data_IF_821777526289
#
_entry.id   IF_821777526289
#
_cell.length_a   1.000
_cell.length_b   1.000
_cell.length_c   1.000
_cell.angle_alpha   90.00
_cell.angle_beta   90.00
_cell.angle_gamma   90.00
#
_symmetry.space_group_name_H-M   'P 1'
#
loop_
_entity.id
_entity.type
_entity.pdbx_description
1 polymer ?
#
# COMPACT_ATOMS: atom_id res chain seq x y z
N UNK A 1 -7.30 -22.12 -2.17
CA UNK A 1 -7.51 -21.20 -3.44
C UNK A 1 -8.75 -20.71 -3.25
N UNK A 2 -9.10 -20.06 -1.92
CA UNK A 2 -10.81 -19.87 -2.55
C UNK A 2 -10.83 -18.33 -2.63
N UNK A 3 -12.20 -17.99 -3.20
CA UNK A 3 -12.97 -16.53 -2.99
C UNK A 3 -12.89 -15.99 -1.42
N UNK A 4 -12.52 -14.89 -0.66
CA UNK A 4 -13.45 -14.48 0.12
C UNK A 4 -13.96 -12.90 -0.31
N UNK A 5 -15.37 -12.86 -0.14
CA UNK A 5 -16.09 -11.52 -0.20
C UNK A 5 -16.46 -10.71 0.84
N UNK A 6 -16.40 -9.75 1.01
CA UNK A 6 -17.21 -8.84 2.11
C UNK A 6 -18.31 -7.98 1.35
N UNK A 7 -18.96 -8.04 1.69
CA UNK A 7 -20.26 -6.96 1.92
C UNK A 7 -20.25 -5.60 2.61
N UNK A 8 -20.18 -4.18 1.96
CA UNK A 8 -20.60 -3.39 2.92
C UNK A 8 -20.82 -2.43 2.39
N UNK A 9 -20.80 -0.37 2.65
CA UNK A 9 -21.02 0.24 2.60
C UNK A 9 -19.66 0.94 2.61
N UNK A 10 -19.54 1.93 1.40
CA UNK A 10 -18.23 3.07 1.74
C UNK A 10 -19.18 4.31 2.54
N UNK A 11 -19.06 4.29 3.98
CA UNK A 11 -19.45 5.49 4.33
C UNK A 11 -19.80 4.51 5.81
N UNK A 12 -19.23 5.21 7.17
CA UNK A 12 -18.57 4.92 8.39
C UNK A 12 -20.04 4.59 9.22
N UNK A 13 -21.04 3.81 9.01
CA UNK A 13 -22.10 2.96 9.30
C UNK A 13 -22.34 1.68 8.84
N UNK A 14 -21.54 0.95 9.99
CA UNK A 14 -21.43 -0.67 9.99
C UNK A 14 -21.27 -1.57 9.03
N UNK A 15 -20.57 -2.46 9.25
CA UNK A 15 -21.02 -3.48 8.26
C UNK A 15 -21.89 -4.41 8.25
N UNK A 16 -22.64 -5.17 7.25
CA UNK A 16 -23.68 -5.96 7.33
C UNK A 16 -23.78 -6.82 7.67
N UNK A 17 -24.14 -6.99 9.04
CA UNK A 17 -24.07 -9.04 9.18
C UNK A 17 -24.16 -9.80 9.04
N UNK A 18 -23.05 -10.64 9.15
CA UNK A 18 -22.59 -11.62 8.26
C UNK A 18 -22.13 -11.16 6.63
N UNK A 19 -21.57 -10.39 7.07
CA UNK A 19 -20.53 -9.29 5.49
C UNK A 19 -19.58 -10.21 5.14
N UNK A 20 -18.68 -11.15 5.92
CA UNK A 20 -17.67 -12.07 5.38
C UNK A 20 -18.38 -13.57 4.82
N UNK A 21 -18.17 -13.75 3.67
CA UNK A 21 -18.63 -14.77 3.01
C UNK A 21 -17.27 -15.33 2.07
N UNK A 22 -17.39 -17.23 2.47
CA UNK A 22 -16.21 -17.34 1.62
C UNK A 22 -16.69 -18.51 0.81
N UNK A 23 -15.86 -18.98 -0.45
CA UNK A 23 -16.22 -19.60 -1.33
C UNK A 23 -15.02 -20.51 -1.41
N UNK A 24 -14.58 -21.86 -0.93
CA UNK A 24 -13.65 -22.51 -1.31
C UNK A 24 -12.99 -23.00 -2.52
N UNK A 25 -13.90 -23.68 -3.45
CA UNK A 25 -14.08 -23.60 -4.91
C UNK A 25 -14.10 -22.43 -6.02
N UNK A 26 -13.84 -22.56 -7.03
CA UNK A 26 -14.40 -21.90 -7.90
C UNK A 26 -15.79 -22.27 -8.60
N UNK A 27 -16.33 -21.52 -8.29
CA UNK A 27 -18.49 -21.55 -9.21
C UNK A 27 -18.95 -22.38 -7.97
N UNK A 28 -18.22 -22.85 -6.41
CA UNK A 28 -19.03 -23.08 -5.21
C UNK A 28 -19.88 -21.83 -4.80
N UNK A 29 -20.57 -22.65 -3.68
CA UNK A 29 -20.97 -21.67 -3.19
C UNK A 29 -20.71 -21.21 -1.76
N UNK A 30 -20.96 -19.20 -1.55
CA UNK A 30 -20.61 -18.57 -0.41
C UNK A 30 -21.13 -18.91 0.79
N UNK A 31 -20.53 -19.17 1.77
CA UNK A 31 -20.73 -19.57 2.77
C UNK A 31 -20.33 -18.38 3.67
N UNK A 32 -21.11 -17.96 5.14
CA UNK A 32 -20.92 -17.44 5.99
C UNK A 32 -20.03 -17.07 6.80
N UNK A 33 -18.85 -16.89 7.09
CA UNK A 33 -17.36 -16.93 7.71
C UNK A 33 -17.49 -16.28 9.02
N UNK A 34 -17.05 -16.60 10.38
CA UNK A 34 -16.78 -15.70 11.16
C UNK A 34 -15.34 -16.08 12.11
N UNK A 35 -14.52 -16.21 11.36
CA UNK A 35 -13.24 -16.55 11.33
C UNK A 35 -12.27 -15.16 11.76
N UNK A 36 -13.46 -14.33 12.06
CA UNK A 36 -12.65 -12.90 12.21
C UNK A 36 -13.31 -12.14 13.37
N UNK A 37 -14.03 -12.81 13.95
CA UNK A 37 -14.59 -12.42 15.20
C UNK A 37 -14.00 -12.37 16.39
N UNK A 38 -13.54 -11.72 17.62
CA UNK A 38 -12.52 -12.01 18.68
C UNK A 38 -11.00 -12.07 17.92
N UNK A 39 -10.84 -12.15 17.00
CA UNK A 39 -9.48 -12.48 16.07
C UNK A 39 -8.72 -11.36 16.36
N UNK A 40 -7.29 -11.10 16.25
CA UNK A 40 -6.21 -10.25 16.70
C UNK A 40 -5.31 -10.74 15.58
N UNK A 41 -5.01 -9.90 14.54
CA UNK A 41 -3.70 -9.61 13.52
C UNK A 41 -2.91 -8.81 14.37
N UNK A 42 -1.86 -9.91 14.20
CA UNK A 42 -0.49 -10.14 14.97
C UNK A 42 0.97 -9.69 14.09
N UNK A 43 1.39 -7.92 14.18
CA UNK A 43 2.09 -7.38 13.06
C UNK A 43 3.00 -6.97 13.63
N UNK A 44 4.03 -6.10 13.00
CA UNK A 44 4.86 -5.62 13.69
C UNK A 44 4.67 -3.99 14.36
N UNK A 45 3.42 -3.57 14.84
CA UNK A 45 2.78 -2.68 15.42
C UNK A 45 2.30 -3.32 16.31
N UNK A 46 2.42 -4.72 16.67
CA UNK A 46 1.38 -5.40 17.82
C UNK A 46 0.29 -6.24 17.07
N UNK A 47 -0.87 -6.64 17.92
CA UNK A 47 -1.67 -6.76 17.49
C UNK A 47 -3.19 -5.73 17.39
N UNK A 48 -3.91 -6.06 16.11
CA UNK A 48 -5.02 -4.98 15.59
C UNK A 48 -6.10 -5.99 15.51
N UNK A 49 -7.23 -5.63 15.58
CA UNK A 49 -8.81 -6.36 15.28
C UNK A 49 -8.51 -5.84 14.02
N UNK A 50 -8.98 -6.66 12.80
CA UNK A 50 -9.67 -6.88 11.31
C UNK A 50 -10.90 -5.65 11.55
N UNK A 51 -11.44 -5.83 12.67
CA UNK A 51 -12.54 -5.08 12.94
C UNK A 51 -12.68 -3.63 13.90
N UNK A 52 -12.70 -2.70 13.10
CA UNK A 52 -12.81 -1.74 14.50
C UNK A 52 -13.88 -1.54 15.67
N UNK A 53 -13.99 -1.09 16.54
CA UNK A 53 -15.26 -1.05 17.25
C UNK A 53 -16.10 -0.73 16.74
N UNK A 54 -16.73 0.00 15.64
CA UNK A 54 -17.62 0.59 15.11
C UNK A 54 -18.38 -0.82 13.81
N UNK A 55 -17.32 -2.16 13.94
CA UNK A 55 -17.51 -2.86 13.14
C UNK A 55 -17.40 -1.96 11.24
N UNK A 56 -16.08 -1.60 11.11
CA UNK A 56 -15.33 -0.99 9.88
C UNK A 56 -14.20 -1.94 9.92
N UNK A 57 -14.10 -2.45 8.51
CA UNK A 57 -12.31 -2.53 8.32
C UNK A 57 -11.92 -1.40 6.99
N UNK A 58 -10.60 -1.69 7.30
CA UNK A 58 -9.78 -0.72 6.62
C UNK A 58 -9.28 -1.89 5.09
N UNK A 59 -9.79 -1.19 3.80
CA UNK A 59 -9.27 -1.96 3.07
C UNK A 59 -7.60 -1.40 2.38
N UNK A 60 -7.16 -2.17 2.28
CA UNK A 60 -5.93 -1.62 0.65
C UNK A 60 -5.93 -2.57 0.15
N UNK A 61 -5.84 -1.79 -1.49
CA UNK A 61 -5.99 -2.02 -2.56
C UNK A 61 -5.53 -3.01 -3.44
N UNK A 62 -5.66 -4.08 -3.60
CA UNK A 62 -4.40 -5.54 -4.09
C UNK A 62 -3.66 -4.48 -5.15
N UNK A 63 -2.58 -4.94 -5.18
CA UNK A 63 -2.09 -4.81 -7.12
C UNK A 63 -1.42 -3.47 -7.73
N UNK A 64 -1.77 -2.82 -6.88
CA UNK A 64 -1.93 -0.98 -6.94
C UNK A 64 -1.27 -0.45 -6.03
N UNK A 65 -0.35 0.70 -6.11
CA UNK A 65 -0.47 2.01 -5.15
C UNK A 65 -0.06 3.52 -5.79
N UNK A 66 -0.75 4.09 -5.03
CA UNK A 66 -0.51 5.84 -5.44
C UNK A 66 0.45 6.20 -5.21
N UNK A 67 0.70 7.23 -5.97
CA UNK A 67 1.85 8.66 -5.39
C UNK A 67 1.66 9.18 -3.19
N UNK A 68 2.28 8.89 -2.63
CA UNK A 68 2.27 9.01 -1.31
C UNK A 68 1.56 10.61 -1.44
N UNK A 69 0.38 10.48 -0.35
CA UNK A 69 -0.36 11.61 0.05
C UNK A 69 0.09 12.03 1.61
N UNK A 70 0.68 11.32 2.42
CA UNK A 70 1.01 11.28 3.92
C UNK A 70 2.20 10.29 4.82
N UNK A 71 3.33 10.59 4.10
CA UNK A 71 4.24 9.76 4.91
C UNK A 71 4.84 10.92 5.83
N UNK A 72 4.84 10.46 6.90
CA UNK A 72 6.21 10.83 7.96
C UNK A 72 7.15 10.11 8.16
N UNK A 73 8.69 10.72 7.98
CA UNK A 73 9.48 10.05 8.44
C UNK A 73 9.61 8.95 9.67
N UNK A 74 10.03 7.99 9.16
CA UNK A 74 10.10 6.70 10.69
C UNK A 74 10.47 7.05 12.05
N UNK A 75 9.45 6.81 13.01
CA UNK A 75 10.31 7.15 14.07
C UNK A 75 11.80 6.78 14.50
N UNK A 76 12.77 7.30 14.86
CA UNK A 76 14.39 6.78 14.84
C UNK A 76 13.98 5.41 16.55
N UNK A 77 14.64 4.36 16.47
CA UNK A 77 14.48 3.17 17.03
C UNK A 77 14.88 3.82 18.72
N UNK A 78 14.54 3.13 19.34
CA UNK A 78 15.19 2.98 21.33
C UNK A 78 16.17 3.24 21.31
N UNK A 79 17.49 1.94 20.95
CA UNK A 79 18.34 2.55 20.82
C UNK A 79 19.37 3.53 19.90
N UNK A 80 18.58 3.74 18.47
CA UNK A 80 19.47 4.89 18.22
C UNK A 80 18.71 6.46 18.68
N UNK A 81 17.91 6.41 19.06
CA UNK A 81 17.24 7.92 19.67
C UNK A 81 17.96 7.96 21.19
N UNK A 82 18.70 6.92 21.77
CA UNK A 82 19.37 6.91 23.23
C UNK A 82 20.95 6.96 23.15
N UNK A 83 20.90 6.90 21.90
CA UNK A 83 22.80 6.79 21.28
C UNK A 83 22.87 8.62 20.78
N UNK A 84 22.06 9.10 20.61
CA UNK A 84 22.11 10.62 19.98
C UNK A 84 21.88 11.79 20.90
N UNK A 85 22.42 12.94 20.87
CA UNK A 85 22.20 14.04 21.61
C UNK A 85 20.74 14.85 21.56
N UNK A 86 19.66 15.53 22.56
CA UNK A 86 18.96 16.01 22.45
C UNK A 86 18.66 16.99 21.54
N UNK A 87 20.03 17.71 21.38
CA UNK A 87 19.50 18.43 19.76
C UNK A 87 19.69 17.70 18.57
N UNK A 88 20.23 17.00 18.00
CA UNK A 88 19.71 15.84 17.37
C UNK A 88 18.29 15.11 17.74
N UNK A 89 18.22 14.93 18.51
CA UNK A 89 16.66 14.34 18.53
C UNK A 89 15.62 15.47 18.18
N UNK A 90 16.07 16.32 18.90
CA UNK A 90 15.35 17.89 18.56
C UNK A 90 14.73 18.43 16.86
N UNK A 91 15.89 18.01 16.40
CA UNK A 91 15.82 18.50 14.69
C UNK A 91 15.32 17.77 14.22
N UNK A 92 15.69 16.42 14.72
CA UNK A 92 14.84 15.26 14.00
C UNK A 92 13.30 15.39 13.79
N UNK A 93 12.56 15.31 15.45
CA UNK A 93 11.02 15.73 15.70
C UNK A 93 10.82 16.98 14.88
N UNK A 94 11.35 17.87 14.42
CA UNK A 94 11.25 19.03 13.86
C UNK A 94 10.71 18.89 12.23
N UNK A 95 11.45 17.79 12.11
CA UNK A 95 11.42 17.40 10.66
C UNK A 95 9.91 16.22 10.30
N UNK A 96 9.45 15.91 11.40
CA UNK A 96 8.66 14.78 11.89
C UNK A 96 6.84 15.33 11.03
N UNK A 97 7.30 15.72 9.79
CA UNK A 97 5.89 16.33 9.03
C UNK A 97 5.39 15.24 8.10
N UNK A 98 4.21 14.86 8.06
CA UNK A 98 3.48 13.92 6.60
C UNK A 98 4.07 14.80 5.33
N UNK A 99 4.47 14.39 4.72
CA UNK A 99 5.16 14.60 3.27
C UNK A 99 4.54 14.19 2.18
N UNK A 100 4.09 15.15 0.99
CA UNK A 100 3.33 14.28 -0.17
C UNK A 100 4.13 14.63 -1.36
N UNK A 101 4.14 13.57 -2.31
CA UNK A 101 4.55 13.01 -3.46
C UNK A 101 3.68 14.49 -4.29
N UNK A 102 3.81 14.57 -5.55
CA UNK A 102 3.15 15.30 -6.89
C UNK A 102 2.08 13.91 -6.91
N UNK A 103 1.01 14.62 -7.63
CA UNK A 103 -0.08 13.65 -8.65
C UNK A 103 -0.85 12.75 -6.87
N UNK A 104 -0.72 12.94 -5.85
CA UNK A 104 -0.78 12.01 -4.56
C UNK A 104 -2.48 12.79 -4.14
N UNK A 105 -2.26 14.31 -4.22
CA UNK A 105 -3.93 14.77 -4.16
C UNK A 105 -4.68 14.66 -4.83
N UNK A 106 -4.57 14.61 -6.55
CA UNK A 106 -4.81 14.09 -7.81
C UNK A 106 -5.76 13.23 -7.98
N UNK A 107 -4.91 11.76 -7.46
CA UNK A 107 -5.24 10.57 -7.39
C UNK A 107 -6.54 10.27 -6.12
N UNK A 108 -6.35 10.79 -5.06
CA UNK A 108 -7.29 11.15 -4.15
C UNK A 108 -8.12 11.91 -4.67
N UNK A 109 -8.64 12.59 -5.22
CA UNK A 109 -9.60 13.29 -5.53
C UNK A 109 -10.23 12.74 -6.98
N UNK A 110 -9.58 12.18 -7.70
CA UNK A 110 -9.91 11.18 -9.07
C UNK A 110 -10.96 9.96 -8.21
N UNK A 111 -10.24 9.12 -7.25
CA UNK A 111 -10.83 8.46 -6.31
C UNK A 111 -12.12 9.05 -5.66
N UNK A 112 -11.94 10.00 -5.02
CA UNK A 112 -13.46 10.31 -4.29
C UNK A 112 -14.38 11.22 -5.49
N UNK A 113 -13.87 11.19 -6.90
CA UNK A 113 -15.13 12.10 -7.77
C UNK A 113 -15.50 10.59 -8.23
N UNK A 114 -14.80 9.43 -8.37
CA UNK A 114 -15.52 8.06 -8.88
C UNK A 114 -16.53 7.58 -8.24
N UNK A 115 -16.24 7.68 -6.47
CA UNK A 115 -16.95 7.18 -5.63
C UNK A 115 -18.32 8.13 -5.08
N UNK A 116 -18.29 9.51 -5.36
CA UNK A 116 -19.24 10.24 -5.37
C UNK A 116 -20.12 10.22 -6.44
N UNK A 117 -20.12 9.94 -7.64
CA UNK A 117 -21.17 9.61 -8.88
C UNK A 117 -22.13 8.76 -8.73
N UNK A 118 -22.43 8.11 -7.26
CA UNK A 118 -23.66 7.81 -6.83
C UNK A 118 -24.58 8.84 -6.19
N UNK A 119 -23.96 9.97 -6.01
CA UNK A 119 -24.76 10.85 -5.20
C UNK A 119 -25.10 10.41 -3.49
N UNK A 120 -24.66 9.16 -3.10
CA UNK A 120 -25.17 8.76 -2.35
C UNK A 120 -24.29 8.85 -1.39
N UNK A 121 -24.86 8.86 0.20
CA UNK A 121 -23.69 9.28 1.51
C UNK A 121 -23.10 7.67 1.72
N UNK A 122 -24.12 7.00 1.70
CA UNK A 122 -23.58 5.74 2.21
C UNK A 122 -23.52 4.44 0.11
N UNK A 123 -22.69 3.63 -0.20
CA UNK A 123 -22.53 3.24 -1.48
C UNK A 123 -22.11 1.71 -1.04
N UNK A 124 -22.79 1.06 -1.49
CA UNK A 124 -23.13 -0.18 -1.87
C UNK A 124 -21.94 -0.70 -2.19
N UNK A 125 -20.62 -1.53 -1.70
CA UNK A 125 -19.50 -2.14 -2.10
C UNK A 125 -19.39 -3.56 -2.03
N UNK A 126 -18.50 -4.28 -2.89
CA UNK A 126 -18.07 -5.46 -2.27
C UNK A 126 -16.62 -5.62 -2.50
N UNK A 127 -16.15 -6.11 -1.42
CA UNK A 127 -14.18 -6.32 -1.68
C UNK A 127 -14.42 -8.09 -1.64
N UNK A 128 -13.22 -8.32 -2.52
CA UNK A 128 -13.03 -9.32 -3.12
C UNK A 128 -11.29 -9.93 -2.87
N UNK A 129 -11.18 -11.28 -2.05
CA UNK A 129 -9.88 -11.75 -2.10
C UNK A 129 -9.52 -12.95 -2.63
N UNK A 130 -8.02 -13.57 -3.32
CA UNK A 130 -8.21 -14.68 -3.19
C UNK A 130 -7.13 -15.10 -2.19
N UNK A 131 -7.42 -16.18 -1.78
CA UNK A 131 -6.66 -16.26 -0.38
C UNK A 131 -6.95 -18.06 -0.26
N UNK A 132 -5.69 -18.83 0.80
CA UNK A 132 -5.99 -19.97 1.23
C UNK A 132 -6.45 -19.76 2.40
N UNK A 133 -5.98 -19.25 3.60
CA UNK A 133 -6.43 -19.45 4.67
C UNK A 133 -6.88 -18.07 5.49
N UNK A 134 -7.97 -17.92 6.37
CA UNK A 134 -7.88 -16.77 7.15
C UNK A 134 -7.50 -15.75 7.16
N UNK A 135 -5.60 -16.04 7.71
CA UNK A 135 -4.63 -15.64 8.10
C UNK A 135 -3.85 -14.71 6.79
N UNK A 136 -4.06 -15.03 5.65
CA UNK A 136 -3.59 -14.64 4.13
C UNK A 136 -4.43 -12.99 3.85
N UNK A 137 -5.69 -13.13 4.72
CA UNK A 137 -6.58 -11.61 4.36
C UNK A 137 -6.14 -10.40 5.21
N UNK A 138 -5.42 -9.79 5.59
CA UNK A 138 -4.82 -9.12 6.46
C UNK A 138 -3.53 -9.07 6.63
N UNK A 139 -3.30 -8.09 6.05
CA UNK A 139 -1.67 -7.41 6.08
C UNK A 139 -1.27 -7.22 7.40
N UNK A 140 -0.30 -6.96 7.81
CA UNK A 140 0.63 -6.58 9.12
C UNK A 140 -0.02 -5.54 9.51
N UNK A 141 -0.59 -4.40 9.62
CA UNK A 141 -1.26 -3.31 9.60
C UNK A 141 -2.85 -3.73 10.22
N UNK A 142 -3.02 -4.56 10.07
CA UNK A 142 -5.07 -5.53 10.01
C UNK A 142 -5.64 -4.69 9.06
N UNK A 143 -5.06 -4.36 7.68
CA UNK A 143 -5.91 -4.11 6.50
C UNK A 143 -6.06 -5.15 5.34
N UNK A 144 -7.40 -5.28 5.52
CA UNK A 144 -7.99 -6.92 4.57
C UNK A 144 -7.65 -5.72 2.95
N UNK A 145 -7.06 -6.63 2.11
CA UNK A 145 -5.86 -6.71 1.15
C UNK A 145 -7.27 -7.44 0.08
N UNK A 146 -7.29 -6.36 -0.95
CA UNK A 146 -8.75 -7.32 -1.88
C UNK A 146 -9.11 -5.85 -2.72
N UNK A 147 -9.73 -6.44 -3.75
CA UNK A 147 -10.18 -5.62 -5.02
C UNK A 147 -11.74 -4.78 -4.54
N UNK A 148 -11.88 -3.83 -4.43
CA UNK A 148 -13.05 -3.26 -4.49
C UNK A 148 -14.10 -3.44 -5.79
N UNK A 149 -15.32 -3.43 -5.41
CA UNK A 149 -16.11 -3.04 -6.86
C UNK A 149 -17.47 -2.51 -6.09
N UNK A 150 -17.54 -1.20 -6.61
CA UNK A 150 -18.81 -0.31 -6.95
C UNK A 150 -19.72 -0.27 -8.05
N UNK A 151 -20.52 -0.95 -8.33
CA UNK A 151 -21.54 -0.70 -9.04
C UNK A 151 -21.20 -1.92 -10.74
N UNK A 152 -20.38 -2.95 -10.09
CA UNK A 152 -19.95 -3.76 -11.22
C UNK A 152 -18.75 -3.70 -11.52
N UNK A 153 -18.02 -2.32 -11.12
CA UNK A 153 -16.57 -2.07 -11.68
C UNK A 153 -15.56 -2.30 -10.48
N UNK A 154 -15.24 -2.85 -10.82
CA UNK A 154 -13.98 -2.96 -10.37
C UNK A 154 -12.49 -1.81 -10.11
N UNK A 155 -12.62 -0.94 -8.78
CA UNK A 155 -11.92 0.30 -8.57
C UNK A 155 -10.81 0.15 -8.77
N UNK A 156 -10.04 -0.64 -8.46
CA UNK A 156 -8.37 -0.98 -8.33
C UNK A 156 -7.83 -0.65 -9.89
N UNK A 157 -8.55 -1.41 -10.90
CA UNK A 157 -8.30 -1.54 -12.19
C UNK A 157 -8.71 -0.07 -12.98
N UNK A 158 -9.60 0.11 -12.66
CA UNK A 158 -10.36 1.70 -13.10
C UNK A 158 -8.74 2.35 -12.72
N UNK A 159 -8.83 2.83 -11.33
CA UNK A 159 -7.62 3.50 -11.34
C UNK A 159 -6.03 3.60 -12.09
N UNK A 160 -5.91 2.10 -12.11
CA UNK A 160 -5.36 2.00 -12.78
C UNK A 160 -5.04 2.69 -14.43
N UNK A 161 -6.20 2.21 -15.01
CA UNK A 161 -6.45 2.03 -16.41
C UNK A 161 -6.51 3.68 -16.48
N UNK A 162 -6.82 4.55 -15.03
CA UNK A 162 -6.59 6.18 -15.72
C UNK A 162 -5.27 6.66 -15.36
N UNK A 163 -4.57 5.63 -15.52
CA UNK A 163 -2.88 6.03 -14.63
C UNK A 163 -2.94 7.14 -13.34
N UNK A 164 -3.94 7.03 -11.90
CA UNK A 164 -3.76 7.64 -11.25
C UNK A 164 -2.61 6.68 -10.42
N UNK A 165 -2.49 5.90 -10.35
CA UNK A 165 -1.94 4.78 -9.60
C UNK A 165 -0.69 3.60 -10.38
N UNK A 166 -0.01 3.15 -9.66
CA UNK A 166 1.07 2.53 -10.26
C UNK A 166 0.81 0.93 -10.23
N UNK A 167 0.94 -0.25 -10.85
CA UNK A 167 1.41 -1.62 -10.27
C UNK A 167 2.04 -1.59 -8.96
N UNK A 168 1.73 -2.56 -7.87
CA UNK A 168 2.51 -2.55 -7.02
C UNK A 168 2.32 -4.52 -6.60
N UNK A 169 2.83 -5.50 -7.28
CA UNK A 169 2.82 -6.70 -7.07
C UNK A 169 3.06 -6.84 -5.75
N UNK A 170 3.22 -8.16 -5.09
CA UNK A 170 3.38 -8.54 -3.75
C UNK A 170 3.18 -10.61 -4.64
N UNK A 171 4.46 -11.49 -3.76
CA UNK A 171 4.55 -11.86 -4.17
C UNK A 171 3.43 -13.43 -3.55
N UNK A 172 1.93 -13.00 -2.95
CA UNK A 172 0.99 -13.70 -2.47
C UNK A 172 0.19 -13.36 -4.15
N UNK A 173 0.28 -12.63 -5.05
CA UNK A 173 -0.25 -12.50 -5.94
C UNK A 173 -0.31 -13.68 -7.02
N UNK A 174 -1.39 -13.98 -7.65
CA UNK A 174 -1.99 -14.84 -8.81
C UNK A 174 -1.33 -14.85 -10.05
N UNK A 175 -1.02 -14.94 -11.23
CA UNK A 175 -0.75 -15.08 -12.28
C UNK A 175 -1.67 -14.13 -12.77
N UNK A 176 -3.38 -14.43 -12.85
CA UNK A 176 -4.27 -13.38 -13.43
C UNK A 176 -4.46 -12.21 -13.04
N UNK A 177 -4.25 -12.11 -11.63
CA UNK A 177 -4.47 -10.75 -10.93
C UNK A 177 -3.38 -9.71 -11.24
N UNK A 178 -1.74 -10.59 -11.26
CA UNK A 178 -1.19 -9.60 -11.93
C UNK A 178 -1.18 -8.88 -13.32
N UNK A 179 -1.71 -9.82 -14.17
CA UNK A 179 -2.02 -9.46 -15.73
C UNK A 179 -3.00 -8.95 -15.77
N UNK A 180 -4.20 -9.06 -15.09
CA UNK A 180 -5.39 -7.83 -15.23
C UNK A 180 -4.55 -6.05 -14.50
N UNK A 181 -4.11 -6.08 -13.85
CA UNK A 181 -3.26 -4.64 -13.44
C UNK A 181 -2.16 -4.60 -14.95
N UNK A 182 -1.45 -5.60 -14.67
CA UNK A 182 -0.59 -5.17 -16.34
C UNK A 182 -1.68 -4.51 -17.94
N UNK A 183 -2.94 -5.44 -18.01
CA UNK A 183 -3.30 -4.98 -18.64
C UNK A 183 -3.98 -3.62 -18.85
N UNK A 184 -4.63 -3.08 -17.78
CA UNK A 184 -4.94 -1.89 -17.15
C UNK A 184 -3.90 -0.95 -17.20
N UNK A 185 -2.79 -1.25 -16.75
CA UNK A 185 -1.77 -0.13 -17.01
C UNK A 185 -0.97 -0.39 -18.15
N UNK A 186 -0.83 -0.82 -19.39
CA UNK A 186 -1.18 -0.45 -20.70
C UNK A 186 -1.62 0.39 -21.26
N UNK A 187 -3.06 0.84 -20.30
CA UNK A 187 -3.76 2.01 -20.66
C UNK A 187 -3.54 2.85 -19.71
N UNK A 188 -3.45 2.84 -18.61
CA UNK A 188 -3.04 4.06 -17.71
C UNK A 188 -1.62 5.01 -18.17
N UNK A 189 -0.73 4.32 -18.74
CA UNK A 189 0.49 5.19 -19.48
C UNK A 189 0.19 5.42 -20.70
N UNK A 190 -1.13 5.72 -21.55
CA UNK A 190 -1.27 6.59 -22.02
C UNK A 190 -2.11 7.92 -21.56
N UNK A 191 -2.35 7.88 -20.11
CA UNK A 191 -3.35 9.22 -19.83
C UNK A 191 -2.14 10.00 -19.27
N UNK A 192 -0.89 10.19 -19.36
CA UNK A 192 0.36 11.12 -19.45
C UNK A 192 0.13 11.71 -18.13
N UNK A 193 0.35 10.66 -16.92
CA UNK A 193 -0.20 10.79 -15.28
C UNK A 193 1.10 10.29 -14.50
N UNK A 194 0.80 9.64 -13.86
CA UNK A 194 1.77 8.84 -12.75
C UNK A 194 3.33 8.23 -13.36
N UNK A 195 2.55 7.41 -14.46
CA UNK A 195 3.27 6.81 -15.34
C UNK A 195 4.58 7.86 -16.15
N UNK A 196 3.80 9.15 -16.75
CA UNK A 196 4.55 9.87 -17.48
C UNK A 196 5.80 10.81 -16.49
N UNK A 197 5.19 10.92 -14.84
CA UNK A 197 5.99 11.23 -14.17
C UNK A 197 7.06 10.58 -13.02
N UNK A 198 6.68 9.33 -13.40
CA UNK A 198 8.17 8.38 -12.98
C UNK A 198 9.33 8.64 -12.96
N UNK A 199 10.33 9.55 -11.85
CA UNK A 199 11.17 10.00 -11.94
C UNK A 199 12.44 8.90 -12.25
N UNK A 200 13.55 9.47 -13.16
CA UNK A 200 14.50 8.28 -13.72
C UNK A 200 15.40 8.41 -12.27
N UNK A 201 15.57 9.42 -11.54
CA UNK A 201 16.22 9.68 -10.54
C UNK A 201 15.76 10.32 -9.41
N UNK A 202 16.45 9.42 -7.84
CA UNK A 202 15.98 9.79 -7.14
C UNK A 202 15.50 11.56 -6.65
N UNK A 203 16.69 12.39 -6.59
CA UNK A 203 16.55 13.52 -6.50
C UNK A 203 17.11 13.87 -5.03
N UNK A 204 16.19 14.91 -4.40
CA UNK A 204 16.11 15.70 -3.25
C UNK A 204 14.86 15.79 -3.08
N UNK A 205 14.19 15.45 -1.90
CA UNK A 205 12.89 15.98 -0.85
C UNK A 205 12.77 17.14 -1.01
N UNK A 206 11.55 17.25 -1.52
CA UNK A 206 10.90 18.73 -1.33
C UNK A 206 9.96 18.80 -0.13
N UNK A 207 10.92 19.88 0.85
CA UNK A 207 10.65 19.94 2.16
C UNK A 207 8.81 20.39 2.17
N UNK A 208 9.08 21.77 1.23
CA UNK A 208 7.59 22.11 0.92
C UNK A 208 6.47 21.44 0.88
N UNK A 209 6.01 20.71 0.11
CA UNK A 209 5.72 19.16 -0.43
C UNK A 209 4.64 18.46 1.05
N UNK A 210 4.15 19.24 1.55
CA UNK A 210 3.57 18.89 3.46
C UNK A 210 2.21 18.28 2.96
N UNK A 211 1.89 17.16 3.34
CA UNK A 211 0.19 17.27 3.22
C UNK A 211 -0.64 18.16 4.06
N UNK A 212 -1.82 18.73 3.60
CA UNK A 212 -2.50 19.70 3.77
C UNK A 212 -3.88 18.59 4.01
N UNK A 213 -4.71 19.46 5.09
CA UNK A 213 -5.93 18.51 5.64
C UNK A 213 -7.20 19.82 6.09
N UNK A 214 -8.02 19.59 5.85
CA UNK A 214 -9.44 20.79 6.63
C UNK A 214 -10.25 20.38 4.84
N UNK A 215 -11.74 20.69 5.93
CA UNK A 215 -12.72 20.63 4.66
C UNK A 215 -12.55 22.39 3.67
N UNK A 216 -11.77 23.09 3.71
CA UNK A 216 -11.20 24.18 2.66
C UNK A 216 -10.62 23.82 2.27
N UNK A 217 -9.81 22.59 2.07
CA UNK A 217 -8.72 21.78 0.80
C UNK A 217 -9.44 22.04 -0.19
N UNK A 218 -9.09 22.65 -1.14
CA UNK A 218 -9.35 22.78 -2.68
C UNK A 218 -8.44 22.40 -3.29
N UNK A 219 -8.72 21.15 -3.48
CA UNK A 219 -7.98 20.27 -4.71
C UNK A 219 -8.20 20.11 -6.17
N UNK A 220 -7.41 20.91 -6.78
CA UNK A 220 -7.40 20.93 -8.64
C UNK A 220 -6.51 19.65 -8.66
N UNK A 221 -7.53 18.74 -9.72
CA UNK A 221 -6.91 17.79 -10.57
C UNK A 221 -5.90 18.15 -11.54
N UNK A 222 -4.41 17.50 -11.39
CA UNK A 222 -3.53 18.17 -12.28
C UNK A 222 -2.80 19.23 -12.05
N UNK A 223 -3.13 20.24 -10.67
CA UNK A 223 -2.47 21.11 -10.36
C UNK A 223 -1.54 20.77 -9.40
N UNK A 224 -1.11 20.10 -9.10
CA UNK A 224 0.20 19.36 -8.17
C UNK A 224 0.75 18.00 -8.72
N UNK A 225 0.89 18.34 -10.11
CA UNK A 225 1.88 18.01 -11.04
C UNK A 225 3.59 18.01 -10.67
N UNK A 226 4.23 17.00 -10.97
CA UNK A 226 5.51 16.96 -10.79
C UNK A 226 6.10 15.56 -10.57
N UNK A 227 7.27 15.16 -10.51
CA UNK A 227 7.76 14.39 -10.86
C UNK A 227 7.68 13.20 -9.44
N UNK A 228 7.45 12.16 -9.81
CA UNK A 228 7.01 11.16 -8.74
C UNK A 228 8.27 9.54 -8.60
N UNK A 229 8.12 9.67 -7.74
CA UNK A 229 9.03 8.09 -6.84
C UNK A 229 8.23 7.07 -6.92
N UNK A 230 8.24 5.98 -6.68
CA UNK A 230 7.51 4.40 -6.64
C UNK A 230 7.21 4.67 -5.18
N UNK A 231 6.01 4.65 -4.37
CA UNK A 231 6.06 5.28 -2.79
C UNK A 231 6.48 4.68 -2.22
N UNK A 232 7.35 3.19 -2.20
CA UNK A 232 8.29 2.60 -1.11
C UNK A 232 9.56 3.23 -1.39
N UNK A 233 9.99 3.91 -2.40
CA UNK A 233 11.35 4.44 -2.78
C UNK A 233 11.03 6.11 -2.26
N UNK A 234 9.99 6.54 -2.30
CA UNK A 234 9.41 7.90 -1.69
C UNK A 234 9.84 7.74 0.10
N UNK A 235 9.10 6.74 0.53
CA UNK A 235 9.02 6.45 1.78
C UNK A 235 10.80 6.56 2.48
N UNK A 236 11.60 5.42 1.64
CA UNK A 236 13.28 5.62 2.08
C UNK A 236 13.45 7.12 1.69
N UNK A 237 13.45 7.99 0.44
CA UNK A 237 13.42 9.08 0.72
C UNK A 237 13.36 10.38 1.56
N UNK A 238 12.22 10.06 2.72
CA UNK A 238 11.76 11.22 3.37
C UNK A 238 12.16 11.18 4.51
N UNK A 239 12.68 9.49 5.33
CA UNK A 239 13.14 8.93 6.16
C UNK A 239 14.93 9.30 6.40
N UNK A 240 15.70 9.06 5.27
CA UNK A 240 16.82 9.56 4.96
C UNK A 240 17.24 10.91 4.61
N UNK A 241 16.02 11.71 4.31
CA UNK A 241 16.27 13.06 3.90
C UNK A 241 16.34 13.55 5.45
N UNK A 242 15.38 13.05 6.28
CA UNK A 242 14.90 13.56 7.65
C UNK A 242 16.23 13.56 8.18
N UNK A 243 16.63 11.97 8.57
CA UNK A 243 17.89 11.51 9.32
C UNK A 243 19.44 12.47 9.14
N UNK A 244 19.54 12.26 7.64
CA UNK A 244 20.83 13.45 7.12
C UNK A 244 20.84 14.91 7.38
N UNK A 245 19.40 15.58 7.11
CA UNK A 245 19.43 17.00 7.68
C UNK A 245 19.74 16.84 9.47
N UNK A 246 18.97 16.35 9.86
CA UNK A 246 18.85 16.19 11.74
C UNK A 246 20.44 15.85 11.60
N UNK A 247 20.97 15.07 11.11
CA UNK A 247 22.82 14.54 11.74
C UNK A 247 22.36 13.26 12.30
N UNK A 248 21.37 12.66 12.11
CA UNK A 248 21.16 10.81 12.66
C UNK A 248 22.00 10.46 11.72
N UNK A 249 22.09 10.49 10.19
CA UNK A 249 23.22 9.89 9.67
C UNK A 249 24.01 10.18 8.50
N UNK A 250 25.36 9.83 8.63
CA UNK A 250 26.65 10.03 7.35
C UNK A 250 25.88 9.32 6.48
N UNK A 251 25.14 8.25 5.94
CA UNK A 251 24.97 7.61 4.98
C UNK A 251 24.35 8.82 4.01
N UNK A 252 24.85 7.78 2.72
CA UNK A 252 24.26 8.27 1.51
C UNK A 252 23.35 7.33 1.01
N UNK A 253 22.29 7.74 0.06
CA UNK A 253 20.87 7.16 0.49
C UNK A 253 20.72 6.00 -0.07
N UNK A 254 21.90 5.82 -1.25
CA UNK A 254 21.69 4.07 -1.31
C UNK A 254 22.29 3.32 -0.48
N UNK A 255 23.49 3.71 0.29
CA UNK A 255 23.47 2.87 1.94
C UNK A 255 22.54 3.13 2.65
N UNK A 256 21.95 4.19 3.11
CA UNK A 256 20.64 3.81 3.51
C UNK A 256 20.20 2.97 3.08
N UNK A 257 19.19 2.66 2.17
CA UNK A 257 18.14 1.73 1.28
C UNK A 257 18.87 0.12 1.55
N UNK A 258 20.30 -0.01 1.29
CA UNK A 258 20.69 -0.80 1.49
C UNK A 258 20.61 -1.44 3.21
N UNK A 259 20.79 -0.79 4.07
CA UNK A 259 20.35 -1.34 5.64
C UNK A 259 19.29 -1.37 5.92
N UNK A 260 18.52 -0.75 5.21
CA UNK A 260 16.86 -1.40 5.36
C UNK A 260 16.64 -2.45 5.46
N UNK A 261 16.95 -3.80 4.86
CA UNK A 261 17.44 -4.69 4.13
C UNK A 261 16.20 -5.16 3.50
N UNK A 262 15.40 -3.89 2.73
CA UNK A 262 14.19 -4.35 1.51
C UNK A 262 14.46 -5.72 0.52
N UNK A 263 13.78 -6.26 0.23
CA UNK A 263 14.06 -7.40 -1.16
C UNK A 263 12.94 -7.01 -2.23
N UNK A 264 12.85 -7.45 -3.37
CA UNK A 264 12.17 -7.73 -4.14
C UNK A 264 12.36 -8.70 -5.30
N UNK A 265 11.82 -8.93 -6.34
CA UNK A 265 11.67 -10.13 -6.72
C UNK A 265 11.57 -9.33 -8.98
N UNK A 266 11.95 -9.67 -9.46
CA UNK A 266 12.06 -9.79 -11.02
C UNK A 266 10.51 -9.97 -10.89
N UNK A 267 9.47 -9.45 -12.04
CA UNK A 267 8.47 -9.67 -12.08
C UNK A 267 8.36 -11.36 -13.37
N UNK A 268 9.58 -11.23 -14.32
CA UNK A 268 10.10 -12.45 -15.28
C UNK A 268 10.14 -13.36 -14.37
N UNK A 269 11.74 -13.36 -13.27
CA UNK A 269 11.97 -14.71 -12.34
C UNK A 269 10.52 -15.17 -11.87
N UNK A 270 9.62 -14.03 -10.65
CA UNK A 270 8.60 -14.79 -10.00
C UNK A 270 7.71 -15.14 -11.36
N UNK A 271 7.56 -15.28 -12.00
CA UNK A 271 6.65 -15.80 -13.33
C UNK A 271 7.34 -17.48 -13.77
N UNK A 272 8.43 -17.28 -13.96
CA UNK A 272 9.12 -18.42 -13.52
C UNK A 272 9.05 -19.62 -12.54
N UNK A 273 9.33 -19.10 -11.57
CA UNK A 273 9.82 -19.70 -10.14
C UNK A 273 9.13 -19.34 -9.56
N UNK A 274 7.38 -18.45 -9.43
CA UNK A 274 7.08 -18.20 -8.20
C UNK A 274 7.62 -17.83 -6.99
N UNK A 275 7.26 -17.85 -5.82
CA UNK A 275 8.16 -17.45 -4.77
C UNK A 275 9.57 -18.22 -4.26
N UNK A 276 9.94 -18.99 -5.46
CA UNK A 276 11.33 -19.38 -5.48
C UNK A 276 12.21 -18.95 -5.99
N UNK A 277 11.78 -17.65 -6.83
CA UNK A 277 12.56 -16.56 -7.55
C UNK A 277 14.01 -15.69 -6.66
N UNK A 278 14.65 -15.99 -7.31
CA UNK A 278 15.76 -15.11 -6.33
C UNK A 278 15.40 -13.72 -6.30
N UNK A 279 15.62 -13.46 -4.85
CA UNK A 279 15.07 -11.71 -4.44
C UNK A 279 16.21 -10.99 -4.55
N UNK A 280 16.22 -9.89 -4.55
CA UNK A 280 17.46 -8.72 -5.01
C UNK A 280 17.03 -7.83 -3.54
N UNK A 281 17.93 -7.39 -3.54
CA UNK A 281 18.03 -6.02 -2.81
C UNK A 281 17.79 -4.78 -3.28
N UNK A 282 16.52 -3.81 -2.94
CA UNK A 282 15.76 -2.73 -3.46
C UNK A 282 17.15 -1.74 -3.94
N UNK A 283 17.94 -1.67 -2.93
CA UNK A 283 19.38 -0.73 -2.99
C UNK A 283 19.76 -0.98 -4.72
N UNK A 284 19.82 -2.38 -5.22
CA UNK A 284 20.30 -2.51 -6.41
C UNK A 284 19.66 -2.03 -7.38
N UNK A 285 18.37 -1.40 -7.49
CA UNK A 285 17.79 -0.53 -8.39
C UNK A 285 18.38 1.04 -8.30
N UNK A 286 19.57 1.11 -7.70
CA UNK A 286 20.17 2.82 -7.17
C UNK A 286 21.06 2.57 -7.83
N UNK A 287 21.12 3.26 -9.16
CA UNK A 287 22.62 3.41 -9.70
C UNK A 287 23.55 4.70 -9.47
N UNK A 288 24.58 5.01 -10.32
CA UNK A 288 25.46 6.11 -10.62
C UNK A 288 24.60 7.41 -10.04
N UNK A 289 25.42 8.20 -9.74
CA UNK A 289 24.49 9.54 -9.61
C UNK A 289 23.04 9.91 -9.34
N UNK A 290 22.65 9.16 -8.53
CA UNK A 290 21.18 8.94 -8.03
C UNK A 290 19.91 8.07 -8.82
N UNK A 291 20.80 7.76 -10.34
CA UNK A 291 19.40 6.86 -10.92
C UNK A 291 19.08 6.04 -9.98
N UNK A 292 17.73 6.24 -10.68
CA UNK A 292 16.60 4.79 -9.99
C UNK A 292 15.79 3.95 -11.31
N UNK A 293 16.10 3.14 -11.43
CA UNK A 293 15.96 1.89 -12.29
C UNK A 293 14.59 0.98 -11.70
N UNK A 294 13.78 1.24 -10.79
CA UNK A 294 12.50 0.78 -9.90
C UNK A 294 11.59 0.82 -11.01
N UNK A 295 11.01 0.04 -11.60
CA UNK A 295 9.79 -0.21 -13.07
C UNK A 295 8.84 -0.79 -12.04
N UNK A 296 7.72 -0.12 -12.11
CA UNK A 296 6.48 -0.93 -11.05
C UNK A 296 5.83 -1.88 -12.19
N UNK A 297 6.00 -2.20 -13.02
CA UNK A 297 5.29 -3.01 -13.59
C UNK A 297 6.21 -4.55 -14.42
N UNK A 298 7.43 -4.78 -13.55
CA UNK A 298 8.60 -5.84 -13.77
C UNK A 298 9.07 -6.05 -12.15
N UNK A 299 8.50 -5.28 -10.93
CA UNK A 299 8.58 -5.20 -9.43
C UNK A 299 7.81 -6.29 -8.68
N UNK A 300 7.79 -7.29 -8.22
CA UNK A 300 7.36 -8.13 -7.37
C UNK A 300 7.73 -7.55 -6.04
N UNK A 301 7.10 -6.91 -4.95
CA UNK A 301 7.30 -7.18 -3.58
C UNK A 301 7.03 -8.39 -2.30
N UNK A 302 8.48 -8.70 -2.05
CA UNK A 302 8.16 -9.57 -1.29
C UNK A 302 6.98 -9.29 0.67
N UNK A 303 6.52 -9.86 0.77
CA UNK A 303 5.47 -9.59 1.95
C UNK A 303 5.94 -9.72 3.03
N UNK A 304 5.81 -9.85 4.30
CA UNK A 304 6.43 -9.96 5.43
C UNK A 304 5.65 -10.46 6.27
N UNK A 305 6.67 -12.16 6.21
CA UNK A 305 5.90 -13.55 5.95
C UNK A 305 5.26 -13.39 8.33
N UNK A 306 5.33 -12.40 8.91
CA UNK A 306 5.61 -12.55 10.47
C UNK A 306 4.00 -12.23 10.81
N UNK A 307 2.97 -11.53 9.91
CA UNK A 307 1.57 -11.23 10.21
C UNK A 307 1.00 -12.53 10.52
N UNK A 308 0.23 -12.82 11.88
CA UNK A 308 -0.82 -13.72 11.66
C UNK A 308 -2.16 -13.84 12.19
N UNK A 309 -3.03 -14.04 11.72
CA UNK A 309 -4.18 -13.93 12.74
C UNK A 309 -4.55 -14.82 13.94
N UNK A 310 -4.57 -14.64 15.06
CA UNK A 310 -4.95 -15.11 16.07
C UNK A 310 -6.32 -15.01 17.03
N UNK A 311 -6.68 -16.20 17.28
CA UNK A 311 -8.04 -15.75 18.16
C UNK A 311 -7.34 -16.85 19.46
N UNK A 312 -7.90 -16.47 20.87
CA UNK A 312 -7.75 -17.26 21.81
C UNK A 312 -5.86 -17.75 21.72
N UNK A 313 -4.86 -16.93 21.33
CA UNK A 313 -3.59 -17.21 21.15
C UNK A 313 -3.32 -18.30 20.03
N UNK A 314 -4.23 -18.51 19.60
CA UNK A 314 -4.05 -19.85 18.54
C UNK A 314 -4.30 -19.18 16.90
N UNK A 315 -3.46 -19.28 15.69
CA UNK A 315 -3.31 -18.99 14.48
C UNK A 315 -4.61 -19.69 13.95
N UNK A 316 -5.64 -18.67 13.27
CA UNK A 316 -7.17 -19.22 12.56
C UNK A 316 -7.01 -19.74 11.31
N UNK A 317 -6.53 -20.93 11.17
CA UNK A 317 -6.72 -21.51 10.03
C UNK A 317 -7.99 -22.10 9.33
N UNK A 318 -8.83 -22.22 10.11
CA UNK A 318 -10.13 -22.78 9.55
C UNK A 318 -11.05 -21.18 9.33
N UNK A 319 -11.97 -21.54 7.88
CA UNK A 319 -12.66 -20.47 7.64
C UNK A 319 -14.34 -20.86 8.47
N UNK A 320 -14.95 -21.71 8.76
CA UNK A 320 -15.87 -22.20 9.24
C UNK A 320 -15.29 -22.59 11.30
#
# INVERSE_FOLDING_TARGET
MGLLRVKGTIDVGQFATNAFQFQETPGGRFKTTHAFEGALVHGKQGAKAPLDSQGRVRVRLQGIDAPELHYQPSPLGKSLKASLSTTVVGAYSALAHKYRQHWAESAALALLRFVSQSGKQAIPCTVTTVVAEPTDVFDTYARLVGDIWIQQQNVNLWLVRQGWVYPSFYDSMKANEINAVLKAWTMGKTKGRVAKALAKSVGTLDWKLVYRSGASMNVVSGADKGAVLYPKMYRRLVTWSAEKKAGVTSQTFKQFVAGGGDKYLRLADFRASGKNAKPYPLATVLGAGGACNLRPESTVFVEDPNSQLKKDNKIVHSWF
#
